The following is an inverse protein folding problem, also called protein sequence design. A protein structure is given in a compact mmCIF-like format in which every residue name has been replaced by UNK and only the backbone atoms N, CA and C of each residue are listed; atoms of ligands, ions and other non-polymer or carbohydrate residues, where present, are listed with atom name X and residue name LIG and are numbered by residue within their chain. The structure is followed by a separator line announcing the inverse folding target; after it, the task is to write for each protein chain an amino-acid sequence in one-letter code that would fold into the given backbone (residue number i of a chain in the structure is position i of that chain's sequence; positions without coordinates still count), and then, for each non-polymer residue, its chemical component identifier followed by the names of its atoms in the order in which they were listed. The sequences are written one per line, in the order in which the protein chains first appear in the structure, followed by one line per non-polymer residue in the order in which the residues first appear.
data_IF_485719201378
#
_entry.id   IF_485719201378
#
_cell.length_a   1.000
_cell.length_b   1.000
_cell.length_c   1.000
_cell.angle_alpha   90.00
_cell.angle_beta   90.00
_cell.angle_gamma   90.00
#
_symmetry.space_group_name_H-M   'P 1'
#
loop_
_entity.id
_entity.type
_entity.pdbx_description
1 polymer ?
#
# COMPACT_ATOMS: atom_id res chain seq x y z
N UNK A 1 -10.44 17.22 -9.15
CA UNK A 1 -9.70 17.67 -7.94
C UNK A 1 -10.66 16.86 -6.64
N UNK A 2 -11.79 17.43 -6.65
CA UNK A 2 -12.36 17.67 -5.70
C UNK A 2 -12.55 16.60 -5.34
N UNK A 3 -13.27 15.32 -5.96
CA UNK A 3 -13.99 13.84 -5.62
C UNK A 3 -12.50 13.36 -5.05
N UNK A 4 -11.33 13.09 -5.77
CA UNK A 4 -10.43 12.37 -5.22
C UNK A 4 -9.86 13.04 -4.34
N UNK A 5 -9.74 14.54 -3.60
CA UNK A 5 -9.40 14.71 -2.29
C UNK A 5 -10.24 14.12 -1.16
N UNK A 6 -11.78 14.69 -1.47
CA UNK A 6 -12.35 14.20 -0.47
C UNK A 6 -12.37 12.15 -0.61
N UNK A 7 -12.59 11.37 -1.65
CA UNK A 7 -12.18 10.16 -1.17
C UNK A 7 -10.71 10.02 -0.14
N UNK A 8 -9.49 10.69 -0.26
CA UNK A 8 -8.01 10.10 0.20
C UNK A 8 -8.33 11.06 1.75
N UNK A 9 -8.96 12.22 1.30
CA UNK A 9 -9.48 12.51 3.51
C UNK A 9 -10.28 11.33 4.22
N UNK A 10 -11.25 11.26 3.56
CA UNK A 10 -11.99 9.65 3.95
C UNK A 10 -11.61 8.81 4.05
N UNK A 11 -10.81 8.29 3.47
CA UNK A 11 -10.64 6.76 3.65
C UNK A 11 -8.80 6.73 4.68
N UNK A 12 -8.55 7.88 4.90
CA UNK A 12 -7.31 8.34 5.87
C UNK A 12 -7.60 8.59 6.50
N UNK A 13 -8.81 9.31 7.17
CA UNK A 13 -9.21 9.80 8.54
C UNK A 13 -9.81 8.19 9.16
N UNK A 14 -10.41 7.24 8.17
CA UNK A 14 -11.50 6.21 8.90
C UNK A 14 -10.32 4.94 9.17
N UNK A 15 -10.76 3.87 10.11
CA UNK A 15 -10.19 2.96 10.55
C UNK A 15 -10.95 2.24 9.36
N UNK A 16 -9.65 1.62 8.83
CA UNK A 16 -9.50 -0.06 7.82
C UNK A 16 -11.15 -1.08 8.20
N UNK A 17 -10.81 -1.21 9.06
CA UNK A 17 -12.11 -2.01 10.13
C UNK A 17 -13.57 -1.43 10.30
N UNK A 18 -13.42 -0.39 10.45
CA UNK A 18 -14.73 0.22 10.08
C UNK A 18 -15.21 0.50 8.61
N UNK A 19 -14.20 0.94 7.96
CA UNK A 19 -14.78 0.48 6.17
C UNK A 19 -14.95 -0.93 6.06
N UNK A 20 -14.30 -1.96 6.64
CA UNK A 20 -14.31 -3.18 6.16
C UNK A 20 -16.14 -3.35 6.62
N UNK A 21 -16.13 -3.32 8.16
CA UNK A 21 -17.68 -3.01 8.40
C UNK A 21 -19.35 -2.70 7.55
N UNK A 22 -18.59 -0.77 7.41
CA UNK A 22 -19.45 -0.53 6.27
C UNK A 22 -19.73 -1.29 5.33
N UNK A 23 -18.40 -1.99 4.24
CA UNK A 23 -18.84 -2.88 3.30
C UNK A 23 -19.50 -4.27 3.31
N UNK A 24 -19.41 -4.91 4.59
CA UNK A 24 -19.89 -6.00 4.52
C UNK A 24 -21.00 -6.04 5.51
N UNK A 25 -21.34 -5.32 6.43
CA UNK A 25 -22.69 -5.07 7.10
C UNK A 25 -23.20 -4.20 6.75
N UNK A 26 -23.14 -2.68 6.71
CA UNK A 26 -23.67 -2.19 6.10
C UNK A 26 -24.25 -1.92 4.98
N UNK A 27 -23.73 -2.35 3.54
CA UNK A 27 -24.55 -2.66 2.82
C UNK A 27 -25.18 -3.54 2.34
N UNK A 28 -25.58 -4.84 3.38
CA UNK A 28 -26.73 -5.70 3.10
C UNK A 28 -28.00 -5.58 3.23
N UNK A 29 -28.37 -4.48 3.20
CA UNK A 29 -30.07 -3.42 3.39
C UNK A 29 -30.16 -3.06 1.27
N UNK A 30 -28.97 -3.16 0.75
CA UNK A 30 -28.98 -2.54 -0.69
C UNK A 30 -28.52 -3.58 -1.30
N UNK A 31 -27.72 -4.44 -0.96
CA UNK A 31 -26.45 -5.56 -1.89
C UNK A 31 -25.67 -6.35 -0.78
N UNK A 32 -25.82 -8.04 -0.59
CA UNK A 32 -25.60 -8.79 0.03
C UNK A 32 -24.34 -9.05 -0.61
N UNK A 33 -22.85 -8.62 -0.37
CA UNK A 33 -21.79 -8.58 -0.45
C UNK A 33 -20.94 -10.13 0.26
N UNK A 34 -20.28 -11.39 -0.43
CA UNK A 34 -20.02 -11.76 0.45
C UNK A 34 -18.51 -11.56 0.77
N UNK A 35 -18.10 -12.56 2.16
CA UNK A 35 -17.03 -11.35 2.49
C UNK A 35 -15.78 -11.70 2.25
N UNK A 36 -15.37 -12.93 1.25
CA UNK A 36 -13.97 -12.66 0.53
C UNK A 36 -13.79 -11.26 -0.58
N UNK A 37 -14.96 -11.41 -1.03
CA UNK A 37 -15.38 -10.00 -1.99
C UNK A 37 -15.19 -8.50 -0.90
N UNK A 38 -16.03 -8.62 0.08
CA UNK A 38 -15.86 -7.18 0.81
C UNK A 38 -14.34 -7.18 1.34
N UNK A 39 -13.81 -8.10 1.28
CA UNK A 39 -12.23 -8.17 1.88
C UNK A 39 -11.62 -7.38 1.12
N UNK A 40 -11.83 -8.03 -0.09
CA UNK A 40 -10.92 -7.42 -1.50
C UNK A 40 -11.22 -5.85 -1.75
N UNK A 41 -12.64 -5.16 -1.42
CA UNK A 41 -12.97 -4.20 -1.76
C UNK A 41 -12.75 -3.13 -0.75
N UNK A 42 -12.76 -3.39 0.49
CA UNK A 42 -12.37 -2.21 2.08
C UNK A 42 -11.02 -2.78 1.51
N UNK A 43 -10.25 -3.28 1.79
CA UNK A 43 -8.76 -3.18 1.40
C UNK A 43 -8.26 -2.47 0.06
N UNK A 44 -8.92 -2.85 -0.97
CA UNK A 44 -8.39 -2.14 -2.33
C UNK A 44 -9.22 -0.69 -2.04
N UNK A 45 -10.00 -0.54 -1.82
CA UNK A 45 -10.33 1.36 -1.46
C UNK A 45 -9.64 2.27 -0.61
N UNK A 46 -9.00 1.30 0.16
CA UNK A 46 -8.67 1.85 2.12
C UNK A 46 -6.71 2.28 0.93
N UNK A 47 -6.37 1.02 0.65
CA UNK A 47 -4.81 0.83 0.56
C UNK A 47 -4.84 2.06 -0.97
N UNK A 48 -5.64 2.26 -2.10
CA UNK A 48 -6.13 2.91 -2.72
C UNK A 48 -5.90 4.66 -2.60
N UNK A 49 -6.22 4.95 -1.52
CA UNK A 49 -5.86 6.14 -1.16
C UNK A 49 -4.52 6.41 -0.40
N UNK A 50 -4.00 5.75 -0.23
CA UNK A 50 -2.62 5.45 0.30
C UNK A 50 -1.78 5.70 -0.44
N UNK A 51 -1.48 4.54 -1.33
CA UNK A 51 -1.10 4.52 -2.73
C UNK A 51 -0.81 5.99 -3.72
N UNK A 52 -2.70 6.65 -3.71
CA UNK A 52 -2.31 7.72 -4.54
C UNK A 52 -1.78 9.22 -4.25
N UNK A 53 -1.46 8.85 -2.24
CA UNK A 53 -0.77 9.67 -1.90
C UNK A 53 0.93 9.66 -1.95
N UNK A 54 1.09 8.09 -2.10
CA UNK A 54 2.78 7.59 -2.45
C UNK A 54 2.77 8.87 -3.71
N UNK A 55 2.02 8.44 -4.49
CA UNK A 55 2.57 9.16 -5.56
C UNK A 55 2.88 10.74 -6.11
N UNK A 56 1.12 11.25 -5.43
CA UNK A 56 1.39 12.92 -5.23
C UNK A 56 3.05 13.18 -4.34
N UNK A 57 3.49 12.01 -3.79
CA UNK A 57 4.23 12.57 -2.51
C UNK A 57 5.90 12.66 -3.79
N UNK A 58 5.66 11.44 -4.16
CA UNK A 58 6.77 10.56 -5.49
C UNK A 58 6.61 12.12 -6.40
N UNK A 59 5.87 12.79 -7.37
CA UNK A 59 5.90 13.82 -8.46
C UNK A 59 6.37 15.32 -7.35
N UNK A 60 5.77 15.58 -6.53
CA UNK A 60 6.21 16.53 -5.67
C UNK A 60 7.31 16.53 -5.26
N UNK A 61 7.75 15.26 -4.70
CA UNK A 61 9.63 15.56 -4.44
C UNK A 61 10.36 15.81 -5.47
N UNK A 62 10.02 15.89 -6.65
CA UNK A 62 11.26 16.02 -8.26
C UNK A 62 11.07 17.71 -8.17
N UNK A 63 12.60 18.16 -7.95
CA UNK A 63 12.74 19.26 -8.10
C UNK A 63 12.26 20.26 -8.89
N UNK A 64 11.75 21.46 -8.88
CA UNK A 64 10.55 22.22 -9.94
C UNK A 64 11.47 22.68 -10.71
N UNK A 65 13.10 22.62 -10.86
CA UNK A 65 13.71 23.39 -11.85
C UNK A 65 13.77 21.86 -12.89
N UNK A 66 13.79 21.01 -12.65
CA UNK A 66 13.80 19.95 -13.87
C UNK A 66 12.27 20.12 -14.84
N UNK A 67 11.39 20.66 -14.12
CA UNK A 67 10.23 20.98 -15.23
C UNK A 67 10.16 22.29 -15.37
N UNK A 68 11.04 23.18 -14.88
CA UNK A 68 11.44 24.41 -15.67
C UNK A 68 12.36 24.20 -16.55
N UNK A 69 13.75 23.80 -16.83
CA UNK A 69 14.66 23.21 -17.76
C UNK A 69 13.93 22.69 -18.94
N UNK A 70 13.06 21.71 -18.61
CA UNK A 70 12.26 20.82 -19.58
C UNK A 70 11.21 22.26 -20.29
N UNK A 71 10.49 23.02 -19.92
CA UNK A 71 9.98 24.12 -20.20
C UNK A 71 10.84 25.38 -21.52
N UNK A 72 12.10 25.38 -20.57
CA UNK A 72 13.22 26.51 -21.48
C UNK A 72 13.62 25.88 -22.48
N UNK A 73 13.21 24.91 -23.03
CA UNK A 73 13.68 23.96 -24.18
C UNK A 73 13.01 23.62 -25.05
N UNK A 74 11.29 24.30 -24.93
CA UNK A 74 10.39 24.04 -25.19
C UNK A 74 9.27 22.92 -25.48
N UNK A 75 9.57 21.78 -24.37
CA UNK A 75 8.70 20.84 -24.02
C UNK A 75 7.06 21.54 -23.74
N UNK A 76 6.35 21.19 -23.41
CA UNK A 76 4.71 21.50 -23.18
C UNK A 76 4.89 20.75 -21.73
N UNK A 77 4.10 21.07 -21.20
CA UNK A 77 3.79 20.08 -19.34
C UNK A 77 3.62 19.37 -19.74
N UNK A 78 2.71 18.44 -20.51
CA UNK A 78 2.47 17.33 -20.76
C UNK A 78 3.23 16.48 -20.86
N UNK A 79 4.09 16.98 -21.99
CA UNK A 79 5.33 15.72 -22.38
C UNK A 79 6.60 15.99 -21.59
N UNK A 80 7.03 17.10 -20.71
CA UNK A 80 7.99 17.38 -19.53
C UNK A 80 7.29 16.31 -18.73
N UNK A 81 6.19 16.52 -18.49
CA UNK A 81 5.22 15.08 -16.71
C UNK A 81 5.79 13.86 -17.53
N UNK A 82 5.39 13.70 -18.77
CA UNK A 82 5.38 12.34 -19.44
C UNK A 82 6.70 11.83 -19.07
N UNK A 83 8.17 12.69 -19.92
CA UNK A 83 8.92 12.34 -20.09
C UNK A 83 10.22 12.56 -19.29
N UNK A 84 9.92 13.32 -18.43
CA UNK A 84 11.10 13.42 -17.06
C UNK A 84 10.95 13.47 -15.91
N UNK A 85 9.20 13.97 -15.72
CA UNK A 85 8.73 14.13 -14.12
C UNK A 85 8.44 12.49 -14.13
N UNK A 86 7.38 11.69 -14.32
CA UNK A 86 7.04 10.52 -13.80
C UNK A 86 7.98 9.59 -13.98
N UNK A 87 8.93 9.12 -14.92
CA UNK A 87 9.98 8.18 -14.81
C UNK A 87 10.79 8.33 -13.54
N UNK A 88 11.02 9.92 -13.31
CA UNK A 88 11.71 10.21 -12.02
C UNK A 88 11.01 9.75 -10.52
N UNK A 89 9.69 10.16 -10.76
CA UNK A 89 8.85 10.04 -9.44
C UNK A 89 8.53 8.42 -9.18
N UNK A 90 8.54 7.60 -10.48
CA UNK A 90 7.63 6.12 -10.06
C UNK A 90 9.03 5.65 -9.76
N UNK A 91 10.82 5.57 -9.84
CA UNK A 91 11.49 5.34 -9.11
C UNK A 91 11.54 5.61 -7.77
N UNK A 92 11.07 7.12 -7.51
CA UNK A 92 10.77 7.14 -5.77
C UNK A 92 9.99 6.67 -5.03
N UNK A 93 8.99 6.54 -6.27
CA UNK A 93 7.90 5.52 -5.26
C UNK A 93 7.85 4.21 -5.05
N UNK A 94 8.78 3.74 -5.56
CA UNK A 94 8.91 2.46 -5.73
C UNK A 94 9.06 1.92 -3.55
N UNK A 95 9.94 2.90 -3.33
CA UNK A 95 10.50 2.27 -1.61
C UNK A 95 9.22 2.46 -0.89
N UNK A 96 8.21 3.58 -0.87
CA UNK A 96 7.41 3.61 0.13
C UNK A 96 5.72 2.52 -0.30
N UNK A 97 5.88 2.15 -1.74
CA UNK A 97 4.87 1.51 -2.19
C UNK A 97 5.37 0.13 -1.81
N UNK A 98 6.23 -0.19 -1.68
CA UNK A 98 6.69 -1.45 -0.95
C UNK A 98 6.25 -1.65 0.58
N UNK A 99 6.76 -0.50 1.00
CA UNK A 99 6.29 -0.54 2.36
C UNK A 99 4.80 -0.58 2.49
N UNK A 100 4.04 -0.02 2.25
CA UNK A 100 2.78 0.22 1.96
C UNK A 100 1.82 -1.36 1.92
N UNK A 101 2.61 -2.34 0.67
CA UNK A 101 2.28 -3.42 0.74
C UNK A 101 2.51 -4.49 2.18
N UNK A 102 3.59 -4.44 2.65
CA UNK A 102 4.26 -4.77 3.75
C UNK A 102 3.19 -4.36 4.64
N UNK A 103 2.46 -3.01 5.09
CA UNK A 103 1.43 -3.03 5.55
C UNK A 103 0.10 -3.55 5.16
N UNK A 104 -0.45 -3.53 3.67
CA UNK A 104 -1.52 -4.59 3.30
C UNK A 104 -1.33 -5.55 3.60
N UNK A 105 -0.42 -6.41 4.08
CA UNK A 105 -0.28 -7.79 4.08
C UNK A 105 -0.57 -7.95 5.29
N UNK A 106 -0.18 -7.28 6.39
CA UNK A 106 -0.81 -7.04 7.99
C UNK A 106 -2.24 -6.85 8.28
N UNK A 107 -2.17 -6.17 7.37
CA UNK A 107 -4.22 -5.38 6.97
C UNK A 107 -5.01 -6.36 6.87
N UNK A 108 -4.37 -7.52 6.38
CA UNK A 108 -5.60 -8.68 5.39
C UNK A 108 -5.92 -9.15 6.53
N UNK A 109 -5.11 -9.25 7.78
CA UNK A 109 -5.43 -10.36 8.95
C UNK A 109 -7.09 -9.52 9.65
N UNK A 110 -7.72 -8.29 9.20
CA UNK A 110 -8.58 -8.07 10.06
C UNK A 110 -9.72 -8.43 8.85
N UNK A 111 -9.57 -8.79 8.10
CA UNK A 111 -10.35 -10.21 6.97
C UNK A 111 -10.95 -11.13 7.83
N UNK A 112 -10.13 -11.72 9.06
CA UNK A 112 -11.00 -12.74 9.82
C UNK A 112 -12.13 -11.98 10.25
N UNK A 113 -12.10 -10.62 11.10
CA UNK A 113 -13.41 -10.42 11.82
C UNK A 113 -14.48 -10.61 11.10
N UNK A 114 -14.88 -10.66 9.51
CA UNK A 114 -15.90 -11.02 9.11
C UNK A 114 -15.49 -12.85 8.29
N UNK A 115 -14.59 -13.48 8.92
CA UNK A 115 -14.90 -15.12 8.88
C UNK A 115 -14.13 -15.15 7.38
N UNK A 116 -13.59 -14.12 6.64
CA UNK A 116 -12.54 -14.59 5.46
C UNK A 116 -11.53 -15.67 6.51
N UNK A 117 -11.18 -16.66 5.55
CA UNK A 117 -10.14 -17.59 6.31
C UNK A 117 -9.04 -17.16 5.52
N UNK A 118 -8.18 -16.68 6.69
CA UNK A 118 -6.77 -16.29 6.59
C UNK A 118 -6.01 -16.54 7.28
N UNK A 119 -4.36 -16.32 7.74
CA UNK A 119 -3.87 -17.05 8.80
C UNK A 119 -4.27 -16.88 9.99
N UNK A 120 -3.91 -15.36 10.34
CA UNK A 120 -5.14 -15.16 11.80
C UNK A 120 -6.35 -16.01 12.38
N UNK A 121 -7.13 -16.35 11.43
CA UNK A 121 -8.52 -16.80 11.26
C UNK A 121 -8.37 -17.89 11.77
N UNK A 122 -7.25 -18.95 10.97
CA UNK A 122 -6.62 -20.33 11.17
C UNK A 122 -6.55 -20.49 12.06
N UNK A 123 -5.20 -19.88 12.26
CA UNK A 123 -4.94 -20.09 14.18
C UNK A 123 -5.48 -19.81 15.17
N UNK A 124 -6.21 -18.81 15.22
CA UNK A 124 -7.45 -18.83 16.06
C UNK A 124 -8.19 -20.08 16.24
N UNK A 125 -8.91 -20.44 14.97
CA UNK A 125 -9.61 -22.00 14.84
C UNK A 125 -8.85 -23.06 15.52
N UNK A 126 -7.18 -23.41 15.64
CA UNK A 126 -6.50 -24.05 15.82
C UNK A 126 -6.74 -23.97 17.47
N UNK A 127 -6.49 -22.93 18.15
CA UNK A 127 -6.42 -22.66 19.06
C UNK A 127 -7.61 -22.75 20.09
N UNK A 128 -8.45 -22.73 19.24
CA UNK A 128 -9.83 -22.96 19.87
C UNK A 128 -10.39 -24.53 19.89
N UNK A 129 -9.78 -25.03 19.03
CA UNK A 129 -10.06 -26.51 19.01
C UNK A 129 -9.11 -27.97 19.78
N UNK A 130 -7.86 -26.85 19.88
CA UNK A 130 -6.79 -27.78 21.13
C UNK A 130 -6.59 -27.01 22.35
N UNK A 131 -7.26 -26.04 22.60
CA UNK A 131 -7.26 -25.27 23.71
C UNK A 131 -5.76 -24.67 24.02
N UNK A 132 -5.12 -24.72 23.00
CA UNK A 132 -3.92 -23.92 23.17
C UNK A 132 -3.71 -22.55 22.29
N UNK A 133 -4.41 -21.83 22.79
CA UNK A 133 -4.70 -20.45 21.93
C UNK A 133 -3.76 -19.06 21.61
N UNK A 134 -2.88 -19.13 23.24
CA UNK A 134 -1.80 -18.03 23.46
C UNK A 134 -0.19 -19.35 22.03
N UNK A 135 -0.66 -20.42 22.54
CA UNK A 135 0.58 -21.02 21.54
C UNK A 135 0.17 -20.73 20.20
N UNK A 136 -0.78 -20.91 19.28
CA UNK A 136 -1.53 -20.50 18.24
C UNK A 136 -0.93 -19.28 18.02
N UNK A 137 -1.35 -18.25 18.47
CA UNK A 137 -1.11 -16.77 17.98
C UNK A 137 0.05 -16.44 17.98
N UNK A 138 1.25 -17.04 18.81
CA UNK A 138 2.81 -16.80 19.15
C UNK A 138 2.93 -17.62 17.60
N UNK A 139 2.38 -18.78 17.50
CA UNK A 139 2.60 -19.65 15.86
C UNK A 139 2.48 -18.45 14.63
N UNK A 140 0.91 -17.85 14.77
CA UNK A 140 0.89 -16.65 13.78
C UNK A 140 2.05 -15.48 13.70
N UNK A 141 2.13 -14.71 15.06
CA UNK A 141 2.91 -13.62 14.77
C UNK A 141 4.23 -14.18 14.21
N UNK A 142 5.04 -15.40 14.38
CA UNK A 142 6.15 -15.97 14.00
C UNK A 142 6.16 -15.61 11.93
N UNK A 143 4.69 -16.54 11.72
CA UNK A 143 4.89 -16.20 10.43
C UNK A 143 4.28 -15.32 9.83
N UNK A 144 3.66 -14.12 10.15
CA UNK A 144 3.78 -12.61 10.06
C UNK A 144 5.34 -12.23 10.03
N UNK A 145 6.33 -12.21 10.66
CA UNK A 145 7.40 -11.92 11.43
C UNK A 145 8.31 -12.51 9.89
N UNK A 146 7.80 -13.65 10.03
CA UNK A 146 9.00 -14.43 8.84
C UNK A 146 8.60 -13.67 7.05
N UNK A 147 7.00 -13.61 7.26
CA UNK A 147 6.72 -12.85 5.49
C UNK A 147 6.81 -11.69 5.83
N UNK A 148 7.29 -10.80 6.65
CA UNK A 148 7.03 -9.55 6.93
C UNK A 148 8.87 -9.32 6.70
N UNK A 149 9.58 -10.06 6.96
CA UNK A 149 11.06 -9.81 7.05
C UNK A 149 11.56 -10.08 5.57
N UNK A 150 10.89 -11.39 5.19
CA UNK A 150 11.49 -11.79 3.75
C UNK A 150 10.97 -10.34 3.11
N UNK A 151 9.58 -9.88 2.95
CA UNK A 151 9.63 -8.81 2.02
C UNK A 151 10.40 -7.88 2.37
N UNK A 152 10.62 -7.27 3.56
CA UNK A 152 11.49 -6.00 3.88
C UNK A 152 13.26 -6.55 3.36
N UNK A 153 13.32 -7.38 3.34
CA UNK A 153 14.75 -8.07 2.90
C UNK A 153 14.59 -8.35 0.74
N UNK A 154 14.00 -8.43 0.35
CA UNK A 154 13.59 -7.96 -1.01
C UNK A 154 13.52 -6.68 -1.54
N UNK A 155 12.41 -5.82 -0.87
CA UNK A 155 12.51 -4.19 -0.65
C UNK A 155 13.87 -3.75 -0.23
N UNK A 156 14.64 -4.26 0.03
CA UNK A 156 15.92 -3.65 0.29
C UNK A 156 17.01 -3.25 -0.46
N UNK A 157 17.04 -5.01 -1.46
CA UNK A 157 17.63 -5.22 -2.22
C UNK A 157 16.83 -4.25 -3.50
N UNK A 158 15.80 -4.04 -3.45
CA UNK A 158 15.57 -2.89 -4.37
C UNK A 158 15.64 -1.68 -4.62
N UNK A 159 16.00 -1.00 -3.34
CA UNK A 159 15.94 -0.01 -2.86
C UNK A 159 17.78 0.48 -3.53
N UNK A 160 18.61 -0.79 -2.90
CA UNK A 160 19.88 -0.43 -3.14
C UNK A 160 20.40 -0.12 -4.93
N UNK A 161 19.82 -1.20 -5.28
CA UNK A 161 19.57 -0.91 -6.63
C UNK A 161 19.20 0.28 -7.69
N UNK A 162 18.10 0.49 -7.22
CA UNK A 162 17.67 1.94 -7.40
C UNK A 162 18.67 3.41 -6.84
N UNK A 163 19.20 3.04 -5.84
CA UNK A 163 20.21 4.05 -5.29
C UNK A 163 21.56 3.82 -5.89
N UNK A 164 21.85 2.90 -6.32
CA UNK A 164 23.26 2.60 -7.46
C UNK A 164 23.26 3.56 -8.50
N UNK A 165 22.26 3.54 -9.29
CA UNK A 165 22.32 4.26 -10.44
C UNK A 165 21.73 5.58 -9.92
N UNK A 166 21.79 6.04 -9.16
CA UNK A 166 22.37 7.60 -8.69
C UNK A 166 23.51 8.01 -8.21
N UNK A 167 24.13 7.21 -7.89
CA UNK A 167 25.41 7.36 -7.82
C UNK A 167 26.33 7.41 -8.85
N UNK A 168 26.43 6.51 -9.84
CA UNK A 168 27.26 6.81 -11.10
C UNK A 168 27.07 8.05 -11.88
N UNK A 169 25.92 8.54 -11.99
CA UNK A 169 25.27 9.79 -12.30
C UNK A 169 26.40 11.31 -11.42
N UNK A 170 26.47 10.65 -10.41
CA UNK A 170 26.52 11.78 -9.53
C UNK A 170 28.61 11.86 -10.03
N UNK A 171 29.50 10.98 -10.54
CA UNK A 171 30.48 10.94 -10.18
C UNK A 171 31.24 11.41 -11.87
N UNK A 172 30.01 11.74 -12.29
CA UNK A 172 30.60 12.53 -13.85
C UNK A 172 31.03 14.42 -14.10
N UNK A 173 30.29 14.56 -12.69
CA UNK A 173 30.37 15.79 -12.56
C UNK A 173 31.16 16.08 -11.39
#
# INVERSE_FOLDING_TARGET
KAVASAYIFIVRGTPLLLQLFIIYYGLTTVVAIPPFPSAIFALGFHNGAYIAEIFRGAIESIPVGQMEAARSIGMSHRKAMQRIILPQALKRAIPPLGNQFIIALKDSSLASTIAVPELLLRGRQLGSSTFMYMEMLIIVAVYYLILTTMLNFILSQVDKKLASGKREVRKIW
#
